data_IF_614427197668
#
_entry.id   IF_614427197668
#
_cell.length_a   1.000
_cell.length_b   1.000
_cell.length_c   1.000
_cell.angle_alpha   90.00
_cell.angle_beta   90.00
_cell.angle_gamma   90.00
#
_symmetry.space_group_name_H-M   'P 1'
#
loop_
_entity.id
_entity.type
_entity.pdbx_description
1 polymer ?
2 polymer ?
3 polymer ?
4 branched ?
5 water ?
#
# COMPACT_ATOMS: atom_id res chain seq x y z
N UNK A 1 8.74 34.15 -15.78
CA UNK A 1 8.25 34.56 -14.47
C UNK A 1 6.81 35.09 -14.54
N UNK A 2 6.02 34.58 -15.48
CA UNK A 2 4.63 35.02 -15.61
C UNK A 2 3.70 33.88 -15.98
N UNK A 3 2.61 33.76 -15.23
CA UNK A 3 1.55 32.79 -15.44
C UNK A 3 0.76 33.10 -16.72
N UNK A 4 0.79 32.18 -17.70
CA UNK A 4 0.05 32.30 -18.96
C UNK A 4 -1.45 32.41 -18.76
N UNK A 5 -2.09 33.23 -19.58
CA UNK A 5 -3.53 33.43 -19.53
C UNK A 5 -4.13 33.11 -20.90
N UNK A 6 -5.08 32.18 -20.93
CA UNK A 6 -5.67 31.75 -22.18
C UNK A 6 -6.86 32.61 -22.59
N UNK A 7 -6.87 33.04 -23.85
CA UNK A 7 -7.95 33.87 -24.36
C UNK A 7 -8.74 33.14 -25.44
N UNK A 8 -10.06 33.04 -25.26
CA UNK A 8 -10.91 32.34 -26.21
C UNK A 8 -12.00 33.21 -26.80
N UNK A 9 -12.13 33.16 -28.12
CA UNK A 9 -13.22 33.85 -28.80
C UNK A 9 -14.39 32.88 -28.98
N UNK A 10 -14.48 32.28 -30.16
CA UNK A 10 -15.45 31.22 -30.41
C UNK A 10 -14.76 29.88 -30.20
N UNK A 11 -13.60 29.74 -30.81
CA UNK A 11 -12.72 28.58 -30.60
C UNK A 11 -11.24 28.92 -30.79
N UNK A 12 -10.90 30.21 -30.72
CA UNK A 12 -9.52 30.62 -30.95
C UNK A 12 -8.85 30.50 -29.56
N UNK A 13 -8.06 29.46 -29.29
CA UNK A 13 -7.33 29.50 -28.04
C UNK A 13 -5.94 30.02 -28.31
N UNK A 14 -5.75 31.29 -28.05
CA UNK A 14 -4.41 31.87 -28.12
C UNK A 14 -3.85 32.10 -26.73
N UNK A 15 -2.74 31.42 -26.47
CA UNK A 15 -2.01 31.61 -25.24
C UNK A 15 -1.39 33.00 -25.23
N UNK A 16 -2.11 33.94 -24.65
CA UNK A 16 -1.62 35.32 -24.53
C UNK A 16 -1.35 35.65 -23.08
N UNK A 17 -1.45 36.94 -22.77
CA UNK A 17 -1.42 37.45 -21.40
C UNK A 17 -1.86 38.90 -21.52
N UNK A 18 -1.76 39.67 -20.45
CA UNK A 18 -2.03 41.10 -20.55
C UNK A 18 -0.79 41.80 -21.13
N UNK A 19 0.28 41.02 -21.28
CA UNK A 19 1.50 41.40 -21.99
C UNK A 19 1.28 41.32 -23.52
N UNK A 20 0.02 41.47 -23.95
CA UNK A 20 -0.34 41.34 -25.36
C UNK A 20 -1.79 41.71 -25.63
N UNK A 21 -2.65 41.43 -24.66
CA UNK A 21 -4.10 41.55 -24.79
C UNK A 21 -4.49 42.81 -25.54
N UNK A 22 -4.70 42.64 -26.85
CA UNK A 22 -4.94 43.76 -27.77
C UNK A 22 -5.96 44.74 -27.24
N UNK A 23 -5.83 45.99 -27.65
CA UNK A 23 -6.70 47.07 -27.19
C UNK A 23 -8.11 46.92 -27.78
N UNK A 24 -8.36 45.78 -28.42
CA UNK A 24 -9.69 45.43 -28.91
C UNK A 24 -10.23 44.23 -28.15
N UNK A 25 -9.39 43.64 -27.30
CA UNK A 25 -9.81 42.51 -26.48
C UNK A 25 -10.60 42.99 -25.27
N UNK A 26 -11.77 42.38 -25.07
CA UNK A 26 -12.75 42.90 -24.11
C UNK A 26 -12.82 42.11 -22.81
N UNK A 27 -12.40 42.75 -21.72
CA UNK A 27 -12.60 42.22 -20.39
C UNK A 27 -13.48 43.18 -19.60
N UNK A 28 -14.78 42.90 -19.57
CA UNK A 28 -15.73 43.85 -19.01
C UNK A 28 -16.19 43.43 -17.62
N UNK A 29 -15.89 42.20 -17.24
CA UNK A 29 -16.28 41.72 -15.94
C UNK A 29 -15.33 40.67 -15.39
N UNK A 30 -15.20 40.64 -14.08
CA UNK A 30 -14.31 39.68 -13.47
C UNK A 30 -14.93 38.27 -13.58
N UNK A 31 -16.23 38.20 -13.87
CA UNK A 31 -16.91 36.93 -14.12
C UNK A 31 -16.40 36.20 -15.38
N UNK A 32 -15.63 36.90 -16.21
CA UNK A 32 -15.06 36.31 -17.41
C UNK A 32 -13.78 35.54 -17.13
N UNK A 33 -13.26 35.66 -15.92
CA UNK A 33 -12.02 34.98 -15.55
C UNK A 33 -12.32 33.65 -14.88
N UNK A 34 -11.79 32.57 -15.45
CA UNK A 34 -12.01 31.26 -14.86
C UNK A 34 -10.70 30.49 -14.81
N UNK A 35 -10.54 29.70 -13.76
CA UNK A 35 -9.42 28.77 -13.62
C UNK A 35 -9.97 27.36 -13.75
N UNK A 36 -9.24 26.50 -14.44
CA UNK A 36 -9.74 25.15 -14.73
C UNK A 36 -8.69 24.12 -14.36
N UNK A 37 -9.14 23.00 -13.83
CA UNK A 37 -8.25 21.90 -13.50
C UNK A 37 -8.41 20.78 -14.51
N UNK A 38 -7.32 20.39 -15.15
CA UNK A 38 -7.36 19.27 -16.06
C UNK A 38 -6.52 18.10 -15.58
N UNK A 39 -7.08 16.93 -15.79
CA UNK A 39 -6.57 15.64 -15.36
C UNK A 39 -5.47 15.07 -16.22
N UNK A 40 -4.54 14.41 -15.56
CA UNK A 40 -3.44 13.72 -16.22
C UNK A 40 -3.64 12.23 -16.08
N UNK A 41 -4.34 11.65 -17.04
CA UNK A 41 -4.55 10.22 -17.06
C UNK A 41 -4.68 9.79 -18.52
N UNK A 42 -4.69 8.50 -18.76
CA UNK A 42 -4.81 7.99 -20.12
C UNK A 42 -3.60 7.15 -20.48
N UNK A 43 -3.36 7.01 -21.79
CA UNK A 43 -2.35 6.09 -22.30
C UNK A 43 -0.94 6.42 -21.82
N UNK A 44 -0.27 5.43 -21.25
CA UNK A 44 1.08 5.62 -20.75
C UNK A 44 1.10 6.06 -19.30
N UNK A 45 -0.08 6.31 -18.73
CA UNK A 45 -0.15 6.67 -17.32
C UNK A 45 -0.76 5.50 -16.56
N UNK A 46 0.10 4.80 -15.82
CA UNK A 46 -0.29 3.58 -15.15
C UNK A 46 -1.34 3.85 -14.08
N UNK A 47 -2.21 2.87 -13.82
CA UNK A 47 -3.32 3.10 -12.91
C UNK A 47 -3.20 2.35 -11.58
N UNK A 48 -2.55 1.19 -11.57
CA UNK A 48 -2.44 0.42 -10.33
C UNK A 48 -1.54 1.17 -9.34
N UNK A 49 -1.84 1.06 -8.05
CA UNK A 49 -1.13 1.84 -7.02
C UNK A 49 0.40 1.63 -7.00
N UNK A 50 0.89 0.37 -7.05
CA UNK A 50 2.34 0.22 -7.14
C UNK A 50 2.99 0.99 -8.32
N UNK A 51 2.34 1.04 -9.47
CA UNK A 51 2.91 1.80 -10.58
C UNK A 51 2.66 3.30 -10.41
N UNK A 52 1.56 3.66 -9.75
CA UNK A 52 1.17 5.06 -9.63
C UNK A 52 2.10 5.82 -8.66
N UNK A 53 2.53 5.16 -7.59
CA UNK A 53 3.38 5.81 -6.58
C UNK A 53 4.71 6.26 -7.16
N UNK A 54 5.15 5.60 -8.23
CA UNK A 54 6.39 5.98 -8.91
C UNK A 54 6.36 7.44 -9.39
N UNK A 55 5.17 7.99 -9.59
CA UNK A 55 5.05 9.41 -9.94
C UNK A 55 5.14 10.38 -8.74
N UNK A 56 5.15 9.84 -7.52
CA UNK A 56 5.17 10.68 -6.32
C UNK A 56 6.39 10.37 -5.45
N UNK A 57 6.72 11.28 -4.54
CA UNK A 57 7.84 11.06 -3.63
C UNK A 57 7.83 11.93 -2.38
N UNK A 58 8.45 11.43 -1.32
CA UNK A 58 8.52 12.16 -0.05
C UNK A 58 9.71 13.11 0.03
N UNK A 59 9.44 14.29 0.59
CA UNK A 59 10.42 15.38 0.63
C UNK A 59 10.20 16.21 1.89
N UNK A 60 11.28 16.67 2.50
CA UNK A 60 11.21 17.53 3.67
C UNK A 60 11.81 18.90 3.37
N UNK A 61 11.37 19.90 4.13
CA UNK A 61 11.87 21.25 4.00
C UNK A 61 11.06 22.11 3.05
N UNK A 62 10.11 21.51 2.34
CA UNK A 62 9.28 22.26 1.42
C UNK A 62 7.84 22.38 1.94
N UNK A 63 7.42 23.61 2.26
CA UNK A 63 6.05 23.89 2.72
C UNK A 63 4.99 23.64 1.63
N UNK A 64 3.91 22.93 1.98
CA UNK A 64 2.84 22.68 1.02
C UNK A 64 2.14 23.97 0.56
N UNK A 65 1.61 23.97 -0.66
CA UNK A 65 0.93 25.13 -1.19
C UNK A 65 -0.38 24.71 -1.86
N UNK A 66 -1.39 25.57 -1.76
CA UNK A 66 -2.70 25.29 -2.31
C UNK A 66 -3.15 26.45 -3.22
N UNK A 67 -3.85 26.13 -4.31
CA UNK A 67 -4.40 27.16 -5.20
C UNK A 67 -5.79 26.70 -5.65
N UNK A 68 -6.76 27.61 -5.70
CA UNK A 68 -8.11 27.18 -6.08
C UNK A 68 -8.24 27.05 -7.58
N UNK A 69 -9.25 26.31 -8.01
CA UNK A 69 -9.60 26.21 -9.43
C UNK A 69 -11.11 26.00 -9.42
N UNK A 70 -11.80 26.38 -10.49
CA UNK A 70 -13.25 26.54 -10.42
C UNK A 70 -14.00 25.45 -11.16
N UNK A 71 -13.33 24.76 -12.05
CA UNK A 71 -13.98 23.70 -12.81
C UNK A 71 -12.95 22.65 -13.21
N UNK A 72 -13.37 21.40 -13.29
CA UNK A 72 -12.49 20.37 -13.78
C UNK A 72 -13.24 19.30 -14.56
N UNK A 73 -12.64 18.12 -14.70
CA UNK A 73 -13.27 17.07 -15.48
C UNK A 73 -13.46 15.78 -14.71
N UNK A 74 -14.39 14.96 -15.19
CA UNK A 74 -14.55 13.61 -14.69
C UNK A 74 -13.23 12.87 -14.81
N UNK A 75 -12.85 12.18 -13.73
CA UNK A 75 -11.63 11.38 -13.72
C UNK A 75 -11.98 9.90 -13.77
N UNK A 76 -11.31 9.14 -14.61
CA UNK A 76 -11.53 7.69 -14.65
C UNK A 76 -10.92 7.05 -13.41
N UNK A 77 -9.72 7.50 -13.03
CA UNK A 77 -9.06 7.01 -11.83
C UNK A 77 -8.72 8.08 -10.82
N UNK A 78 -9.12 7.85 -9.57
CA UNK A 78 -8.71 8.69 -8.46
C UNK A 78 -7.97 7.86 -7.42
N UNK A 79 -7.35 8.53 -6.46
CA UNK A 79 -6.58 7.86 -5.41
C UNK A 79 -6.94 8.43 -4.04
N UNK A 80 -6.88 7.55 -3.03
CA UNK A 80 -7.23 7.92 -1.67
C UNK A 80 -6.34 7.07 -0.76
N UNK A 81 -5.32 7.71 -0.18
CA UNK A 81 -4.24 7.00 0.53
C UNK A 81 -4.28 7.20 2.04
N UNK A 82 -4.03 6.13 2.78
CA UNK A 82 -3.80 6.20 4.23
C UNK A 82 -2.57 5.36 4.58
N UNK A 83 -1.61 5.97 5.28
CA UNK A 83 -0.30 5.37 5.49
C UNK A 83 0.18 5.56 6.94
N UNK A 84 0.42 4.44 7.63
CA UNK A 84 1.10 4.47 8.93
C UNK A 84 2.63 4.40 8.78
N UNK A 85 3.35 5.22 9.54
CA UNK A 85 4.79 5.06 9.69
C UNK A 85 5.11 3.72 10.39
N UNK A 86 6.38 3.27 10.33
CA UNK A 86 6.73 2.03 11.04
C UNK A 86 6.37 2.06 12.53
N UNK A 87 6.44 3.23 13.17
CA UNK A 87 6.11 3.33 14.60
C UNK A 87 4.60 3.47 14.84
N UNK A 88 3.81 3.42 13.78
CA UNK A 88 2.36 3.42 13.90
C UNK A 88 1.67 4.78 13.85
N UNK A 89 2.44 5.86 13.92
CA UNK A 89 1.83 7.18 13.82
C UNK A 89 1.45 7.47 12.36
N UNK A 90 0.86 8.64 12.10
CA UNK A 90 0.35 8.94 10.76
C UNK A 90 1.43 9.52 9.83
N UNK A 91 1.52 8.97 8.63
CA UNK A 91 2.50 9.44 7.64
C UNK A 91 2.01 10.67 6.85
N UNK A 92 0.75 10.67 6.41
CA UNK A 92 0.21 11.81 5.66
C UNK A 92 -0.55 12.79 6.58
N UNK A 93 -0.45 14.09 6.30
CA UNK A 93 -1.18 15.07 7.11
C UNK A 93 -2.69 14.95 6.91
N UNK A 94 -3.47 15.31 7.92
CA UNK A 94 -4.92 15.33 7.78
C UNK A 94 -5.32 16.42 6.77
N UNK A 95 -6.42 16.19 6.05
CA UNK A 95 -6.90 17.21 5.12
C UNK A 95 -7.21 18.48 5.90
N UNK A 96 -6.62 19.59 5.50
CA UNK A 96 -6.96 20.87 6.14
C UNK A 96 -8.45 21.16 5.95
N UNK A 97 -8.98 21.93 6.89
CA UNK A 97 -10.35 22.42 6.88
C UNK A 97 -10.76 22.97 5.50
N UNK A 98 -11.87 22.47 4.96
CA UNK A 98 -12.36 22.91 3.66
C UNK A 98 -11.76 22.19 2.45
N UNK A 99 -10.90 21.20 2.68
CA UNK A 99 -10.37 20.43 1.57
C UNK A 99 -11.05 19.06 1.55
N UNK A 100 -11.88 18.85 0.52
CA UNK A 100 -12.65 17.62 0.36
C UNK A 100 -12.17 16.83 -0.87
N UNK A 101 -12.62 15.60 -1.01
CA UNK A 101 -12.18 14.78 -2.12
C UNK A 101 -12.58 15.31 -3.48
N UNK A 102 -11.75 15.05 -4.48
CA UNK A 102 -12.11 15.29 -5.87
C UNK A 102 -13.53 14.76 -6.10
N UNK A 103 -14.42 15.61 -6.65
CA UNK A 103 -15.87 15.36 -6.63
C UNK A 103 -16.43 14.43 -7.72
N UNK A 104 -15.66 14.14 -8.76
CA UNK A 104 -16.18 13.33 -9.88
C UNK A 104 -15.17 12.26 -10.32
N UNK A 105 -15.24 11.10 -9.68
CA UNK A 105 -14.36 9.97 -9.96
C UNK A 105 -15.16 8.76 -10.41
N UNK A 106 -14.81 8.19 -11.57
CA UNK A 106 -15.40 6.92 -11.97
C UNK A 106 -15.02 5.81 -10.99
N UNK A 107 -13.77 5.83 -10.58
CA UNK A 107 -13.22 4.78 -9.72
C UNK A 107 -12.15 5.33 -8.77
N UNK A 108 -12.23 4.93 -7.51
CA UNK A 108 -11.25 5.38 -6.51
C UNK A 108 -10.38 4.24 -6.03
N UNK A 109 -9.07 4.36 -6.23
CA UNK A 109 -8.13 3.44 -5.62
C UNK A 109 -7.96 3.85 -4.16
N UNK A 110 -8.75 3.23 -3.29
CA UNK A 110 -8.77 3.58 -1.88
C UNK A 110 -8.02 2.52 -1.06
N UNK A 111 -6.83 2.88 -0.61
CA UNK A 111 -5.94 1.89 0.00
C UNK A 111 -5.25 2.43 1.25
N UNK A 112 -4.85 1.48 2.08
CA UNK A 112 -4.37 1.77 3.41
C UNK A 112 -3.33 0.73 3.83
N UNK A 113 -2.30 1.18 4.52
CA UNK A 113 -1.31 0.26 5.05
C UNK A 113 -0.20 0.99 5.76
N UNK A 114 1.01 0.45 5.65
CA UNK A 114 2.16 1.08 6.30
C UNK A 114 3.31 1.18 5.32
N UNK A 115 4.18 2.15 5.52
CA UNK A 115 5.28 2.36 4.62
C UNK A 115 6.35 3.18 5.29
N UNK A 116 7.51 3.31 4.61
CA UNK A 116 8.71 3.95 5.16
C UNK A 116 8.54 5.45 5.47
N UNK A 117 7.75 6.15 4.67
CA UNK A 117 7.47 7.57 4.89
C UNK A 117 8.74 8.38 5.13
N UNK A 118 9.59 8.46 4.12
CA UNK A 118 10.92 9.07 4.29
C UNK A 118 10.91 10.57 4.02
N UNK A 119 9.90 11.26 4.50
CA UNK A 119 9.83 12.70 4.32
C UNK A 119 8.58 13.25 4.93
N UNK A 120 8.54 14.57 5.08
CA UNK A 120 7.40 15.23 5.71
C UNK A 120 6.15 15.21 4.83
N UNK A 121 6.34 15.45 3.53
CA UNK A 121 5.20 15.53 2.61
C UNK A 121 5.45 14.76 1.31
N UNK A 122 4.36 14.23 0.76
CA UNK A 122 4.40 13.53 -0.52
C UNK A 122 4.04 14.49 -1.64
N UNK A 123 4.95 14.63 -2.61
CA UNK A 123 4.83 15.55 -3.73
C UNK A 123 4.66 14.82 -5.06
N UNK A 124 4.40 15.58 -6.13
CA UNK A 124 4.37 15.00 -7.47
C UNK A 124 5.72 15.19 -8.16
N UNK A 125 6.33 14.09 -8.57
CA UNK A 125 7.67 14.14 -9.19
C UNK A 125 7.67 14.85 -10.54
N UNK A 126 6.53 14.86 -11.21
CA UNK A 126 6.46 15.54 -12.52
C UNK A 126 6.05 17.00 -12.35
N UNK A 127 5.85 17.45 -11.12
CA UNK A 127 5.52 18.85 -10.87
C UNK A 127 4.06 19.17 -11.07
N UNK A 128 3.26 18.14 -11.25
CA UNK A 128 1.81 18.31 -11.32
C UNK A 128 1.22 18.56 -9.93
N UNK A 129 -0.11 18.72 -9.89
CA UNK A 129 -0.82 18.97 -8.67
C UNK A 129 -1.71 17.80 -8.30
N UNK A 130 -1.97 17.64 -7.01
CA UNK A 130 -3.04 16.76 -6.58
C UNK A 130 -4.31 17.60 -6.51
N UNK A 131 -5.29 17.25 -7.35
CA UNK A 131 -6.56 17.97 -7.42
C UNK A 131 -7.57 17.42 -6.43
N UNK A 132 -8.03 18.28 -5.52
CA UNK A 132 -9.10 17.93 -4.61
C UNK A 132 -10.36 18.67 -5.08
N UNK A 133 -11.30 18.91 -4.17
CA UNK A 133 -12.53 19.61 -4.54
C UNK A 133 -12.31 21.13 -4.78
N UNK A 134 -11.95 21.47 -6.01
CA UNK A 134 -11.74 22.87 -6.43
C UNK A 134 -10.60 23.53 -5.66
N UNK A 135 -9.73 22.70 -5.10
CA UNK A 135 -8.45 23.17 -4.58
C UNK A 135 -7.38 22.21 -5.08
N UNK A 136 -6.28 22.77 -5.55
CA UNK A 136 -5.15 22.01 -6.03
C UNK A 136 -4.01 22.16 -5.04
N UNK A 137 -3.44 21.05 -4.57
CA UNK A 137 -2.32 21.14 -3.63
C UNK A 137 -1.05 20.53 -4.20
N UNK A 138 0.10 21.02 -3.75
CA UNK A 138 1.38 20.38 -4.10
C UNK A 138 1.58 19.05 -3.35
N UNK A 139 0.63 18.68 -2.51
CA UNK A 139 0.88 17.63 -1.53
C UNK A 139 -0.29 16.62 -1.36
N UNK A 140 0.01 15.41 -0.92
CA UNK A 140 -1.05 14.43 -0.66
C UNK A 140 -1.56 14.48 0.78
N UNK A 141 -2.88 14.58 0.92
CA UNK A 141 -3.50 14.56 2.23
C UNK A 141 -4.11 13.20 2.54
N UNK A 142 -4.05 12.84 3.81
CA UNK A 142 -4.51 11.56 4.35
C UNK A 142 -5.99 11.28 4.03
N UNK A 143 -6.29 10.08 3.55
CA UNK A 143 -7.66 9.63 3.35
C UNK A 143 -8.56 10.51 2.49
N UNK A 144 -7.96 11.27 1.58
CA UNK A 144 -8.69 12.26 0.80
C UNK A 144 -8.52 12.03 -0.70
N UNK A 145 -9.63 11.85 -1.38
CA UNK A 145 -9.61 11.45 -2.78
C UNK A 145 -9.05 12.55 -3.67
N UNK A 146 -8.06 12.21 -4.48
CA UNK A 146 -7.52 13.17 -5.42
C UNK A 146 -7.43 12.62 -6.84
N UNK A 147 -7.39 13.54 -7.80
CA UNK A 147 -6.98 13.23 -9.15
C UNK A 147 -5.68 13.98 -9.41
N UNK A 148 -4.81 13.44 -10.25
CA UNK A 148 -3.60 14.17 -10.64
C UNK A 148 -3.96 15.13 -11.75
N UNK A 149 -3.38 16.34 -11.72
CA UNK A 149 -3.75 17.33 -12.70
C UNK A 149 -2.96 18.62 -12.74
N UNK A 150 -3.40 19.51 -13.63
CA UNK A 150 -2.76 20.80 -13.82
C UNK A 150 -3.83 21.88 -14.01
N UNK A 151 -3.43 23.13 -13.79
CA UNK A 151 -4.39 24.23 -13.79
C UNK A 151 -4.08 25.21 -14.93
N UNK A 152 -5.15 25.74 -15.55
CA UNK A 152 -5.01 26.82 -16.51
C UNK A 152 -5.94 27.98 -16.11
N UNK A 153 -5.58 29.18 -16.53
CA UNK A 153 -6.39 30.37 -16.29
C UNK A 153 -6.89 30.97 -17.60
N UNK A 154 -8.18 31.23 -17.69
CA UNK A 154 -8.80 31.67 -18.95
C UNK A 154 -9.56 32.98 -18.85
N UNK A 155 -9.67 33.65 -19.99
CA UNK A 155 -10.65 34.72 -20.17
C UNK A 155 -11.77 34.25 -21.10
N UNK A 156 -12.97 34.15 -20.56
CA UNK A 156 -14.16 33.71 -21.32
C UNK A 156 -14.86 34.88 -21.99
N UNK A 157 -15.54 34.64 -23.12
CA UNK A 157 -16.35 35.65 -23.81
C UNK A 157 -17.45 36.25 -22.93
N UNK A 158 -17.91 37.45 -23.27
CA UNK A 158 -18.97 38.12 -22.51
C UNK A 158 -20.30 37.37 -22.58
N UNK B 1 1.17 15.52 -28.03
CA UNK B 1 1.23 14.31 -27.20
C UNK B 1 -0.07 14.02 -26.44
N UNK B 2 -0.25 12.77 -25.99
CA UNK B 2 -1.20 12.45 -24.92
C UNK B 2 -2.52 13.23 -24.85
N UNK B 3 -3.40 13.22 -25.85
CA UNK B 3 -4.54 14.15 -25.73
C UNK B 3 -5.95 13.53 -25.82
N UNK B 4 -6.76 13.80 -24.80
CA UNK B 4 -8.16 13.44 -24.78
C UNK B 4 -9.06 14.58 -25.28
N UNK B 5 -9.61 14.43 -26.48
CA UNK B 5 -10.40 15.48 -27.14
C UNK B 5 -11.73 15.73 -26.44
N UNK B 6 -12.23 14.73 -25.74
CA UNK B 6 -13.47 14.90 -24.99
C UNK B 6 -13.23 15.60 -23.66
N UNK B 7 -14.14 16.51 -23.31
CA UNK B 7 -14.07 17.20 -22.04
C UNK B 7 -15.39 17.04 -21.30
N UNK B 8 -15.49 16.00 -20.48
CA UNK B 8 -16.67 15.79 -19.69
C UNK B 8 -16.55 16.56 -18.36
N UNK B 9 -16.84 17.86 -18.42
CA UNK B 9 -16.51 18.78 -17.33
C UNK B 9 -17.55 18.83 -16.21
N UNK B 10 -17.12 19.30 -15.05
CA UNK B 10 -18.04 19.61 -13.97
C UNK B 10 -17.74 21.04 -13.52
N UNK B 11 -18.74 21.72 -12.97
CA UNK B 11 -18.52 23.05 -12.39
C UNK B 11 -19.67 23.39 -11.45
N UNK B 12 -19.56 24.52 -10.77
CA UNK B 12 -20.66 25.00 -9.95
C UNK B 12 -21.49 26.03 -10.70
N UNK B 13 -22.82 25.84 -10.74
CA UNK B 13 -23.75 26.86 -11.24
C UNK B 13 -25.20 26.55 -10.86
N UNK B 17 -29.01 26.78 -7.08
CA UNK B 17 -30.44 26.46 -7.08
C UNK B 17 -31.28 27.64 -6.61
N UNK B 18 -31.68 28.49 -7.55
CA UNK B 18 -32.37 29.73 -7.21
C UNK B 18 -33.90 29.63 -7.36
N UNK B 19 -34.48 28.54 -6.87
CA UNK B 19 -35.93 28.35 -6.93
C UNK B 19 -36.46 27.66 -5.67
N UNK B 20 -37.38 28.33 -4.98
CA UNK B 20 -37.88 27.83 -3.71
C UNK B 20 -36.93 28.14 -2.58
N UNK B 21 -36.86 27.24 -1.60
CA UNK B 21 -35.98 27.43 -0.45
C UNK B 21 -34.58 26.85 -0.69
N UNK B 22 -34.28 26.51 -1.94
CA UNK B 22 -33.07 25.76 -2.26
C UNK B 22 -31.79 26.58 -2.06
N UNK B 23 -31.92 27.91 -2.07
CA UNK B 23 -30.78 28.80 -1.85
C UNK B 23 -30.37 28.86 -0.37
N UNK B 24 -31.28 28.46 0.50
CA UNK B 24 -31.00 28.39 1.93
C UNK B 24 -30.12 27.18 2.24
N UNK B 25 -28.94 27.41 2.83
CA UNK B 25 -27.99 26.33 3.12
C UNK B 25 -28.66 25.15 3.81
N UNK B 26 -29.47 25.41 4.83
CA UNK B 26 -30.17 24.35 5.55
C UNK B 26 -30.97 23.44 4.62
N UNK B 27 -31.59 24.01 3.59
CA UNK B 27 -32.48 23.27 2.69
C UNK B 27 -31.82 22.85 1.39
N UNK B 28 -30.69 23.46 1.07
CA UNK B 28 -30.02 23.24 -0.20
C UNK B 28 -29.29 21.93 -0.38
N UNK B 29 -28.60 21.79 -1.52
CA UNK B 29 -27.84 20.58 -1.85
C UNK B 29 -26.65 20.40 -0.92
N UNK B 30 -26.19 19.16 -0.77
CA UNK B 30 -24.96 18.86 -0.06
C UNK B 30 -23.78 19.24 -0.92
N UNK B 31 -22.57 19.16 -0.36
CA UNK B 31 -21.33 19.46 -1.08
C UNK B 31 -21.21 18.71 -2.41
N UNK B 32 -21.70 17.47 -2.45
CA UNK B 32 -21.62 16.65 -3.66
C UNK B 32 -22.64 17.06 -4.72
N UNK B 33 -23.61 17.89 -4.36
CA UNK B 33 -24.74 18.15 -5.23
C UNK B 33 -24.85 19.57 -5.76
N UNK B 34 -23.75 20.33 -5.73
CA UNK B 34 -23.76 21.72 -6.16
C UNK B 34 -23.19 21.85 -7.56
N UNK B 35 -22.88 20.72 -8.18
CA UNK B 35 -22.21 20.75 -9.47
C UNK B 35 -23.16 20.57 -10.64
N UNK B 36 -22.85 21.23 -11.75
CA UNK B 36 -23.49 20.89 -13.00
C UNK B 36 -22.48 20.28 -13.98
N UNK B 37 -22.97 19.42 -14.84
CA UNK B 37 -22.12 18.66 -15.74
C UNK B 37 -22.45 18.92 -17.20
N UNK B 38 -21.49 18.69 -18.06
CA UNK B 38 -21.68 18.86 -19.49
C UNK B 38 -20.60 18.18 -20.30
N UNK B 39 -20.87 17.98 -21.59
CA UNK B 39 -19.91 17.34 -22.48
C UNK B 39 -19.56 18.26 -23.67
N UNK B 40 -18.34 18.76 -23.67
CA UNK B 40 -17.73 19.54 -24.74
C UNK B 40 -17.26 18.61 -25.84
N UNK B 41 -17.46 18.93 -27.12
CA UNK B 41 -17.22 17.85 -28.08
C UNK B 41 -17.14 18.37 -29.52
N UNK B 42 -16.47 17.61 -30.39
CA UNK B 42 -15.79 18.09 -31.63
C UNK B 42 -15.29 19.54 -31.63
N UNK B 43 -14.58 19.88 -30.55
CA UNK B 43 -13.73 21.06 -30.52
C UNK B 43 -12.34 20.63 -30.12
N UNK B 44 -11.74 19.77 -30.96
CA UNK B 44 -10.45 19.17 -30.65
C UNK B 44 -9.37 20.22 -30.46
N UNK B 45 -9.30 21.16 -31.40
CA UNK B 45 -8.28 22.20 -31.37
C UNK B 45 -8.33 23.07 -30.14
N UNK B 46 -9.54 23.33 -29.66
CA UNK B 46 -9.73 24.09 -28.43
C UNK B 46 -9.33 23.25 -27.21
N UNK B 47 -10.04 22.14 -27.02
CA UNK B 47 -9.83 21.25 -25.88
C UNK B 47 -8.39 20.78 -25.73
N UNK B 48 -7.80 20.28 -26.81
CA UNK B 48 -6.39 19.89 -26.77
C UNK B 48 -5.47 21.08 -26.55
N UNK B 49 -5.94 22.27 -26.94
CA UNK B 49 -5.17 23.47 -26.72
C UNK B 49 -5.22 23.85 -25.25
N UNK B 50 -6.36 23.58 -24.61
CA UNK B 50 -6.53 23.79 -23.18
C UNK B 50 -5.58 22.91 -22.38
N UNK B 51 -5.54 21.62 -22.71
CA UNK B 51 -4.65 20.68 -22.04
C UNK B 51 -3.21 21.18 -22.16
N UNK B 52 -2.86 21.69 -23.34
CA UNK B 52 -1.50 22.19 -23.58
C UNK B 52 -1.20 23.43 -22.73
N UNK B 53 -2.17 24.33 -22.64
CA UNK B 53 -2.03 25.55 -21.84
C UNK B 53 -1.82 25.26 -20.35
N UNK B 54 -2.69 24.43 -19.77
CA UNK B 54 -2.57 24.00 -18.38
C UNK B 54 -1.19 23.41 -18.15
N UNK B 55 -0.73 22.58 -19.09
CA UNK B 55 0.61 22.02 -19.04
C UNK B 55 1.71 23.06 -19.04
N UNK B 56 1.61 24.05 -19.90
CA UNK B 56 2.64 25.08 -19.99
C UNK B 56 2.57 26.07 -18.83
N UNK B 57 1.40 26.20 -18.22
CA UNK B 57 1.23 27.08 -17.07
C UNK B 57 1.99 26.60 -15.82
N UNK B 58 2.13 25.28 -15.70
CA UNK B 58 2.56 24.65 -14.46
C UNK B 58 3.86 25.22 -13.87
N UNK B 59 4.90 25.35 -14.67
CA UNK B 59 6.17 25.85 -14.16
C UNK B 59 6.03 27.22 -13.51
N UNK B 60 5.34 28.15 -14.19
CA UNK B 60 5.18 29.50 -13.68
C UNK B 60 4.33 29.51 -12.40
N UNK B 61 3.26 28.72 -12.39
CA UNK B 61 2.37 28.66 -11.24
C UNK B 61 3.08 28.09 -10.02
N UNK B 62 3.82 27.02 -10.25
CA UNK B 62 4.63 26.37 -9.24
C UNK B 62 5.66 27.35 -8.64
N UNK B 63 6.30 28.16 -9.49
CA UNK B 63 7.25 29.17 -9.02
C UNK B 63 6.56 30.32 -8.29
N UNK B 64 5.37 30.70 -8.72
CA UNK B 64 4.57 31.67 -7.98
C UNK B 64 4.27 31.15 -6.57
N UNK B 65 3.80 29.89 -6.49
CA UNK B 65 3.43 29.29 -5.20
C UNK B 65 4.62 29.13 -4.27
N UNK B 66 5.80 28.81 -4.82
CA UNK B 66 7.01 28.70 -4.01
C UNK B 66 7.32 30.02 -3.30
N UNK B 67 7.10 31.12 -4.01
CA UNK B 67 7.47 32.44 -3.51
C UNK B 67 6.39 33.08 -2.63
N UNK B 68 5.14 32.62 -2.72
CA UNK B 68 4.12 33.22 -1.87
C UNK B 68 4.15 32.58 -0.51
N UNK B 69 3.68 33.32 0.47
CA UNK B 69 3.69 32.83 1.83
C UNK B 69 2.27 32.53 2.31
N UNK B 70 1.26 32.85 1.51
CA UNK B 70 -0.07 32.44 1.97
C UNK B 70 -0.35 30.98 1.57
N UNK B 71 -1.16 30.34 2.40
CA UNK B 71 -1.33 28.89 2.37
C UNK B 71 -2.20 28.49 1.20
N UNK B 72 -3.21 29.29 0.95
CA UNK B 72 -4.15 29.03 -0.12
C UNK B 72 -4.26 30.28 -0.97
N UNK B 73 -3.89 30.17 -2.24
CA UNK B 73 -3.93 31.34 -3.13
C UNK B 73 -5.26 31.40 -3.89
N UNK B 74 -6.03 32.47 -3.65
CA UNK B 74 -7.33 32.71 -4.29
C UNK B 74 -7.34 33.93 -5.22
N UNK B 75 -6.26 34.69 -5.21
CA UNK B 75 -6.28 36.04 -5.76
C UNK B 75 -5.58 36.23 -7.11
N UNK B 76 -5.24 35.12 -7.77
CA UNK B 76 -4.47 35.21 -9.02
C UNK B 76 -5.28 35.88 -10.15
N UNK B 77 -6.54 35.50 -10.27
CA UNK B 77 -7.40 36.05 -11.31
C UNK B 77 -7.73 37.52 -11.05
N UNK B 78 -7.98 37.89 -9.79
CA UNK B 78 -8.19 39.29 -9.46
C UNK B 78 -6.94 40.12 -9.76
N UNK B 79 -5.78 39.55 -9.45
CA UNK B 79 -4.52 40.22 -9.75
C UNK B 79 -4.34 40.43 -11.25
N UNK B 80 -4.75 39.43 -12.03
CA UNK B 80 -4.66 39.56 -13.48
C UNK B 80 -5.51 40.72 -13.95
N UNK B 81 -6.74 40.79 -13.43
CA UNK B 81 -7.69 41.86 -13.76
C UNK B 81 -7.12 43.24 -13.47
N UNK B 82 -6.46 43.38 -12.33
CA UNK B 82 -5.84 44.65 -11.95
C UNK B 82 -4.74 45.01 -12.93
N UNK B 83 -3.87 44.05 -13.23
CA UNK B 83 -2.73 44.26 -14.13
C UNK B 83 -3.20 44.69 -15.51
N UNK B 84 -4.29 44.09 -15.95
CA UNK B 84 -4.95 44.46 -17.20
C UNK B 84 -5.31 45.95 -17.20
N UNK B 85 -5.94 46.40 -16.11
CA UNK B 85 -6.31 47.80 -15.96
C UNK B 85 -5.10 48.73 -15.78
N UNK B 86 -4.08 48.27 -15.06
CA UNK B 86 -2.85 49.07 -14.86
C UNK B 86 -2.12 49.23 -16.17
N UNK B 87 -2.07 48.16 -16.99
CA UNK B 87 -1.59 48.28 -18.36
C UNK B 87 -2.16 49.40 -19.18
N UNK B 88 -3.48 49.46 -19.28
CA UNK B 88 -4.10 50.38 -20.21
C UNK B 88 -4.81 51.52 -19.52
N UNK B 89 -4.28 52.01 -18.40
CA UNK B 89 -4.91 53.12 -17.66
C UNK B 89 -4.03 53.58 -16.51
N UNK B 90 -2.91 52.87 -16.31
CA UNK B 90 -1.98 53.24 -15.26
C UNK B 90 -1.22 54.51 -15.58
N UNK C 18 -8.01 -30.69 19.69
CA UNK C 18 -7.81 -30.50 18.26
C UNK C 18 -6.43 -30.94 17.78
N UNK C 19 -5.57 -31.31 18.72
CA UNK C 19 -4.19 -31.68 18.37
C UNK C 19 -4.02 -33.19 18.37
N UNK C 20 -4.55 -33.88 19.37
CA UNK C 20 -4.44 -35.33 19.40
C UNK C 20 -5.25 -36.01 18.31
N UNK C 21 -6.36 -35.38 17.89
CA UNK C 21 -7.15 -35.88 16.78
C UNK C 21 -6.13 -36.06 15.68
N UNK C 22 -5.25 -35.06 15.48
CA UNK C 22 -4.31 -35.14 14.37
C UNK C 22 -3.22 -36.20 14.53
N UNK C 23 -2.73 -36.41 15.74
CA UNK C 23 -1.62 -37.36 15.93
C UNK C 23 -2.17 -38.77 16.01
N UNK C 24 -3.48 -38.90 16.23
CA UNK C 24 -4.15 -40.21 16.27
C UNK C 24 -4.78 -40.69 14.94
N UNK C 25 -4.95 -39.76 13.98
CA UNK C 25 -5.43 -40.08 12.61
C UNK C 25 -4.30 -40.42 11.61
N UNK C 26 -3.22 -39.65 11.63
CA UNK C 26 -2.12 -39.90 10.71
C UNK C 26 -0.93 -40.59 11.36
N UNK C 27 -0.56 -40.25 12.59
CA UNK C 27 0.76 -40.67 13.09
C UNK C 27 0.71 -41.96 13.93
N UNK C 28 0.46 -41.81 15.22
CA UNK C 28 0.43 -42.95 16.13
C UNK C 28 -0.48 -44.06 15.64
N UNK C 29 -0.10 -45.32 15.91
CA UNK C 29 1.11 -45.70 16.64
C UNK C 29 2.31 -45.93 15.72
N UNK C 30 2.14 -45.65 14.43
CA UNK C 30 3.18 -45.91 13.45
C UNK C 30 4.21 -44.79 13.42
N UNK C 31 3.85 -43.65 13.99
CA UNK C 31 4.76 -42.52 14.06
C UNK C 31 4.84 -41.88 15.44
N UNK C 32 6.07 -41.76 15.92
CA UNK C 32 6.40 -41.02 17.12
C UNK C 32 6.54 -39.53 16.77
N UNK C 33 6.33 -38.64 17.74
CA UNK C 33 6.50 -37.22 17.48
C UNK C 33 7.49 -36.54 18.43
N UNK C 34 8.47 -35.86 17.85
CA UNK C 34 9.33 -34.96 18.59
C UNK C 34 8.70 -33.58 18.56
N UNK C 35 8.49 -32.98 19.73
CA UNK C 35 7.74 -31.73 19.80
C UNK C 35 8.38 -30.69 20.71
N UNK C 36 8.50 -29.46 20.19
CA UNK C 36 9.01 -28.35 20.97
C UNK C 36 7.98 -27.24 21.10
N UNK C 37 7.99 -26.57 22.25
CA UNK C 37 7.22 -25.36 22.46
C UNK C 37 8.23 -24.24 22.61
N UNK C 38 8.08 -23.19 21.81
CA UNK C 38 9.02 -22.08 21.82
C UNK C 38 8.31 -20.77 22.17
N UNK C 39 8.82 -20.08 23.19
CA UNK C 39 8.32 -18.77 23.56
C UNK C 39 9.42 -17.76 23.44
N UNK C 40 9.06 -16.48 23.39
CA UNK C 40 10.03 -15.41 23.24
C UNK C 40 9.87 -14.42 24.39
N UNK C 41 10.42 -14.77 25.57
CA UNK C 41 10.23 -14.09 26.86
C UNK C 41 10.71 -12.65 26.88
N UNK C 42 11.59 -12.28 25.96
CA UNK C 42 12.21 -10.97 25.97
C UNK C 42 11.66 -10.08 24.86
N UNK C 43 10.63 -10.55 24.17
CA UNK C 43 10.15 -9.85 22.98
C UNK C 43 8.73 -9.28 23.15
N UNK C 44 8.57 -8.01 22.80
CA UNK C 44 7.26 -7.34 22.82
C UNK C 44 6.37 -7.81 21.68
N UNK C 45 5.08 -7.86 21.91
CA UNK C 45 4.15 -7.97 20.81
C UNK C 45 4.24 -6.68 19.98
N UNK C 46 3.73 -6.70 18.76
CA UNK C 46 3.70 -5.50 17.94
C UNK C 46 2.45 -5.43 17.08
N UNK C 47 2.27 -4.31 16.40
CA UNK C 47 1.06 -4.07 15.63
C UNK C 47 1.47 -3.73 14.18
N UNK C 48 0.80 -4.37 13.22
CA UNK C 48 1.11 -4.17 11.81
C UNK C 48 -0.17 -3.87 11.00
N UNK C 49 -0.03 -3.07 9.93
CA UNK C 49 -1.18 -2.78 9.04
C UNK C 49 -1.00 -3.32 7.63
N UNK C 50 -1.60 -4.48 7.33
CA UNK C 50 -1.48 -5.04 5.99
C UNK C 50 -2.24 -4.22 4.93
N UNK C 51 -1.58 -4.01 3.80
CA UNK C 51 -2.19 -3.47 2.58
C UNK C 51 -3.21 -4.49 2.09
N UNK C 52 -4.34 -4.04 1.53
CA UNK C 52 -4.81 -2.67 1.31
C UNK C 52 -5.84 -2.13 2.33
N UNK C 53 -6.28 -2.94 3.28
CA UNK C 53 -7.26 -2.50 4.28
C UNK C 53 -6.66 -1.61 5.38
N UNK C 54 -5.40 -1.85 5.73
CA UNK C 54 -4.72 -1.05 6.73
C UNK C 54 -5.24 -1.15 8.16
N UNK C 55 -6.02 -2.17 8.45
CA UNK C 55 -6.51 -2.39 9.81
C UNK C 55 -5.36 -2.77 10.74
N UNK C 56 -5.46 -2.38 12.01
CA UNK C 56 -4.48 -2.79 13.02
C UNK C 56 -4.58 -4.28 13.33
N UNK C 57 -3.51 -5.02 13.05
CA UNK C 57 -3.47 -6.44 13.39
C UNK C 57 -2.35 -6.69 14.41
N UNK C 58 -2.71 -7.21 15.59
CA UNK C 58 -1.69 -7.47 16.61
C UNK C 58 -0.95 -8.76 16.30
N UNK C 59 0.37 -8.74 16.50
CA UNK C 59 1.17 -9.94 16.32
C UNK C 59 1.90 -10.29 17.61
N UNK C 60 1.71 -11.53 18.06
CA UNK C 60 2.36 -12.03 19.27
C UNK C 60 3.88 -11.97 19.28
N UNK C 61 4.47 -11.98 20.49
CA UNK C 61 5.93 -11.95 20.65
C UNK C 61 6.70 -12.92 19.74
N UNK C 62 6.29 -14.20 19.65
CA UNK C 62 7.14 -15.07 18.83
C UNK C 62 6.94 -14.92 17.31
N UNK C 63 6.12 -13.96 16.88
CA UNK C 63 5.93 -13.72 15.45
C UNK C 63 6.71 -12.48 15.02
N UNK C 64 7.53 -11.97 15.95
CA UNK C 64 8.52 -10.95 15.63
C UNK C 64 9.47 -11.51 14.58
N UNK C 65 9.93 -10.69 13.64
CA UNK C 65 10.70 -11.22 12.52
C UNK C 65 12.06 -11.78 12.96
N UNK C 66 12.71 -11.13 13.91
CA UNK C 66 14.00 -11.59 14.43
C UNK C 66 13.87 -12.91 15.19
N UNK C 67 12.79 -13.07 15.94
CA UNK C 67 12.53 -14.33 16.62
C UNK C 67 12.35 -15.47 15.64
N UNK C 68 11.61 -15.22 14.55
CA UNK C 68 11.33 -16.26 13.56
C UNK C 68 12.60 -16.72 12.86
N UNK C 69 13.52 -15.79 12.59
CA UNK C 69 14.80 -16.16 12.00
C UNK C 69 15.63 -17.05 12.95
N UNK C 70 15.53 -16.79 14.25
CA UNK C 70 16.26 -17.58 15.25
C UNK C 70 15.59 -18.95 15.48
N UNK C 71 14.26 -18.98 15.45
CA UNK C 71 13.58 -20.25 15.58
C UNK C 71 13.93 -21.11 14.37
N UNK C 72 13.97 -20.49 13.19
CA UNK C 72 14.37 -21.23 11.99
C UNK C 72 15.84 -21.69 12.04
N UNK C 73 16.71 -20.91 12.68
CA UNK C 73 18.08 -21.37 12.93
C UNK C 73 18.08 -22.66 13.77
N UNK C 74 17.27 -22.67 14.82
CA UNK C 74 17.13 -23.83 15.68
C UNK C 74 16.62 -25.03 14.87
N UNK C 75 15.62 -24.77 14.04
CA UNK C 75 14.93 -25.84 13.31
C UNK C 75 15.82 -26.49 12.26
N UNK C 76 16.55 -25.66 11.53
CA UNK C 76 17.55 -26.12 10.57
C UNK C 76 18.69 -26.91 11.25
N UNK C 77 19.09 -26.48 12.46
CA UNK C 77 20.14 -27.18 13.19
C UNK C 77 19.66 -28.56 13.61
N UNK C 78 18.40 -28.65 14.04
CA UNK C 78 17.79 -29.93 14.39
C UNK C 78 17.76 -30.88 13.18
N UNK C 79 17.44 -30.33 12.01
CA UNK C 79 17.42 -31.13 10.78
C UNK C 79 18.80 -31.66 10.44
N UNK C 80 19.84 -30.96 10.90
CA UNK C 80 21.21 -31.31 10.56
C UNK C 80 21.84 -32.22 11.60
N UNK C 81 21.12 -32.46 12.68
CA UNK C 81 21.64 -33.27 13.78
C UNK C 81 21.92 -34.69 13.30
N UNK C 82 23.12 -35.19 13.61
CA UNK C 82 23.48 -36.57 13.30
C UNK C 82 23.76 -37.37 14.57
N UNK C 83 23.62 -38.69 14.48
CA UNK C 83 24.02 -39.56 15.55
C UNK C 83 24.82 -40.73 14.99
N UNK C 84 25.79 -41.21 15.77
CA UNK C 84 26.57 -42.37 15.37
C UNK C 84 25.85 -43.67 15.76
N UNK C 85 25.73 -44.58 14.81
CA UNK C 85 25.25 -45.93 15.14
C UNK C 85 25.89 -47.03 14.31
N UNK C 86 26.60 -47.92 15.01
CA UNK C 86 27.58 -48.84 14.42
C UNK C 86 28.54 -48.02 13.59
N UNK C 87 28.71 -48.31 12.31
CA UNK C 87 29.59 -47.49 11.50
C UNK C 87 28.85 -46.47 10.65
N UNK C 88 27.57 -46.23 10.99
CA UNK C 88 26.73 -45.34 10.20
C UNK C 88 26.55 -43.97 10.85
N UNK C 89 26.29 -42.97 10.02
CA UNK C 89 25.87 -41.68 10.50
C UNK C 89 24.37 -41.55 10.24
N UNK C 90 23.58 -41.55 11.32
CA UNK C 90 22.12 -41.44 11.23
C UNK C 90 21.66 -39.97 11.15
N UNK C 91 20.92 -39.65 10.10
CA UNK C 91 20.33 -38.32 9.94
C UNK C 91 18.84 -38.40 10.26
N UNK C 92 18.20 -37.25 10.43
CA UNK C 92 16.75 -37.23 10.61
C UNK C 92 16.06 -37.74 9.33
N UNK C 93 16.69 -37.49 8.18
CA UNK C 93 16.15 -37.95 6.90
C UNK C 93 16.13 -39.50 6.77
N UNK C 94 16.92 -40.19 7.59
CA UNK C 94 16.91 -41.64 7.61
C UNK C 94 15.66 -42.18 8.29
N UNK C 95 15.13 -41.43 9.24
CA UNK C 95 14.11 -41.98 10.12
C UNK C 95 12.77 -41.21 10.12
N UNK C 96 12.67 -40.15 9.31
CA UNK C 96 11.52 -39.26 9.40
C UNK C 96 10.38 -39.66 8.47
N UNK C 97 9.18 -39.19 8.80
CA UNK C 97 8.08 -39.24 7.86
C UNK C 97 8.39 -38.29 6.71
N UNK C 98 8.69 -38.87 5.55
CA UNK C 98 8.86 -38.11 4.34
C UNK C 98 7.79 -38.57 3.37
N UNK C 99 6.59 -37.96 3.46
CA UNK C 99 5.37 -38.42 2.78
C UNK C 99 5.51 -38.52 1.26
N UNK C 100 6.36 -37.72 0.66
CA UNK C 100 6.47 -37.70 -0.78
C UNK C 100 7.77 -38.32 -1.30
N UNK C 101 8.29 -39.32 -0.58
CA UNK C 101 9.49 -40.04 -1.03
C UNK C 101 9.18 -40.94 -2.22
N UNK C 102 10.17 -41.17 -3.10
CA UNK C 102 11.52 -40.58 -3.14
C UNK C 102 11.52 -39.23 -3.84
N UNK C 103 10.68 -39.14 -4.88
CA UNK C 103 10.06 -37.91 -5.38
C UNK C 103 10.47 -36.62 -4.64
N UNK C 104 10.24 -36.58 -3.32
CA UNK C 104 10.54 -35.43 -2.48
C UNK C 104 10.93 -35.94 -1.09
N UNK C 105 12.22 -35.89 -0.76
CA UNK C 105 12.70 -36.55 0.46
C UNK C 105 12.65 -35.67 1.70
N UNK C 106 12.09 -34.47 1.57
CA UNK C 106 11.99 -33.58 2.73
C UNK C 106 11.10 -34.13 3.83
N UNK C 107 11.65 -34.13 5.05
CA UNK C 107 10.93 -34.55 6.25
C UNK C 107 9.73 -33.66 6.50
N UNK C 108 8.65 -34.24 6.98
CA UNK C 108 7.52 -33.46 7.44
C UNK C 108 7.95 -32.64 8.66
N UNK C 109 7.87 -31.32 8.55
CA UNK C 109 8.02 -30.46 9.71
C UNK C 109 6.75 -29.64 9.94
N UNK C 110 6.05 -29.89 11.03
CA UNK C 110 4.92 -29.05 11.38
C UNK C 110 5.45 -27.84 12.13
N UNK C 111 5.50 -26.71 11.44
CA UNK C 111 6.07 -25.48 11.95
C UNK C 111 5.55 -24.27 11.17
N UNK C 112 5.42 -23.14 11.85
CA UNK C 112 4.97 -21.91 11.22
C UNK C 112 5.99 -21.48 10.16
N UNK C 113 7.24 -21.89 10.35
CA UNK C 113 8.30 -21.59 9.39
C UNK C 113 8.08 -22.31 8.05
N UNK C 114 7.29 -23.39 8.04
CA UNK C 114 7.06 -24.05 6.77
C UNK C 114 6.11 -23.27 5.83
N UNK C 115 5.40 -22.25 6.34
CA UNK C 115 4.63 -21.37 5.46
C UNK C 115 5.59 -20.61 4.57
N UNK C 116 6.85 -20.54 4.98
CA UNK C 116 7.92 -19.90 4.22
C UNK C 116 8.90 -20.94 3.70
N UNK C 117 8.44 -22.19 3.64
CA UNK C 117 9.25 -23.31 3.16
C UNK C 117 10.62 -23.38 3.88
N UNK C 118 10.60 -23.07 5.17
CA UNK C 118 11.78 -23.19 6.02
C UNK C 118 12.98 -22.43 5.47
N UNK C 119 12.72 -21.27 4.88
CA UNK C 119 13.77 -20.49 4.22
C UNK C 119 13.91 -19.07 4.77
N UNK C 120 15.14 -18.68 5.07
CA UNK C 120 15.41 -17.33 5.56
C UNK C 120 15.03 -16.28 4.54
N UNK C 121 15.32 -16.57 3.28
CA UNK C 121 15.15 -15.57 2.25
C UNK C 121 13.65 -15.39 1.93
N UNK C 122 12.89 -16.49 1.97
CA UNK C 122 11.44 -16.42 1.77
C UNK C 122 10.78 -15.64 2.92
N UNK C 123 11.26 -15.90 4.14
CA UNK C 123 10.79 -15.20 5.33
C UNK C 123 10.98 -13.68 5.19
N UNK C 124 12.07 -13.29 4.53
CA UNK C 124 12.39 -11.89 4.30
C UNK C 124 11.80 -11.30 3.03
N UNK C 125 11.11 -12.12 2.21
CA UNK C 125 10.44 -11.62 0.99
C UNK C 125 9.58 -10.41 1.30
N UNK C 126 9.79 -9.34 0.54
CA UNK C 126 9.12 -8.09 0.78
C UNK C 126 8.87 -7.36 -0.53
N UNK C 127 7.63 -6.95 -0.79
CA UNK C 127 7.35 -6.11 -1.94
C UNK C 127 6.83 -4.79 -1.40
N UNK C 128 7.66 -3.75 -1.51
CA UNK C 128 7.27 -2.42 -1.08
C UNK C 128 7.97 -1.33 -1.86
N UNK C 129 7.51 -0.08 -1.68
CA UNK C 129 8.13 1.07 -2.33
C UNK C 129 8.24 2.24 -1.34
N UNK C 130 8.31 3.47 -1.85
CA UNK C 130 8.45 4.65 -0.99
C UNK C 130 7.18 4.94 -0.20
N UNK C 131 6.10 4.24 -0.50
CA UNK C 131 4.79 4.56 0.02
C UNK C 131 4.18 3.44 0.84
N UNK C 132 4.09 2.24 0.26
CA UNK C 132 3.54 1.11 0.99
C UNK C 132 4.48 -0.09 1.01
N UNK C 133 4.27 -0.94 2.01
CA UNK C 133 4.71 -2.33 1.97
C UNK C 133 3.49 -3.13 1.56
N UNK C 134 3.52 -3.69 0.36
CA UNK C 134 2.34 -4.33 -0.22
C UNK C 134 2.18 -5.77 0.25
N UNK C 135 3.30 -6.37 0.64
CA UNK C 135 3.35 -7.80 0.97
C UNK C 135 4.62 -8.10 1.75
N UNK C 136 4.51 -8.90 2.80
CA UNK C 136 5.67 -9.34 3.55
C UNK C 136 5.29 -10.60 4.31
N UNK C 137 6.05 -10.93 5.36
CA UNK C 137 5.81 -12.18 6.07
C UNK C 137 4.51 -12.12 6.85
N UNK C 138 4.18 -10.91 7.34
CA UNK C 138 2.89 -10.66 8.03
C UNK C 138 1.71 -11.09 7.16
N UNK C 139 1.64 -10.54 5.96
CA UNK C 139 0.48 -10.80 5.09
C UNK C 139 0.51 -12.24 4.61
N UNK C 140 1.71 -12.78 4.38
CA UNK C 140 1.81 -14.18 4.00
C UNK C 140 1.29 -15.07 5.14
N UNK C 141 1.68 -14.75 6.37
CA UNK C 141 1.16 -15.45 7.55
C UNK C 141 -0.37 -15.39 7.63
N UNK C 142 -0.94 -14.19 7.57
CA UNK C 142 -2.38 -14.01 7.73
C UNK C 142 -3.17 -14.80 6.70
N UNK C 143 -2.67 -14.83 5.47
CA UNK C 143 -3.29 -15.62 4.41
C UNK C 143 -3.09 -17.13 4.64
N UNK C 144 -1.86 -17.55 4.92
CA UNK C 144 -1.54 -18.98 4.96
C UNK C 144 -2.26 -19.73 6.07
N UNK C 145 -2.55 -19.07 7.19
CA UNK C 145 -3.25 -19.75 8.28
C UNK C 145 -4.72 -20.00 7.90
N UNK C 146 -5.24 -19.25 6.92
CA UNK C 146 -6.60 -19.44 6.45
C UNK C 146 -6.69 -20.45 5.32
N UNK C 147 -5.65 -20.51 4.50
CA UNK C 147 -5.59 -21.44 3.37
C UNK C 147 -4.25 -22.16 3.30
N UNK C 148 -3.99 -23.05 4.26
CA UNK C 148 -2.68 -23.72 4.36
C UNK C 148 -2.26 -24.53 3.13
N UNK C 149 -3.22 -24.91 2.28
CA UNK C 149 -2.87 -25.76 1.13
C UNK C 149 -2.62 -24.95 -0.14
N UNK C 150 -2.61 -23.63 0.01
CA UNK C 150 -2.46 -22.76 -1.16
C UNK C 150 -1.05 -22.76 -1.76
N UNK C 151 -1.01 -22.66 -3.07
CA UNK C 151 0.22 -22.56 -3.83
C UNK C 151 0.55 -21.11 -4.20
N UNK C 152 -0.35 -20.18 -3.83
CA UNK C 152 -0.20 -18.77 -4.21
C UNK C 152 -1.00 -17.88 -3.26
N UNK C 153 -0.33 -17.01 -2.50
CA UNK C 153 -1.04 -16.24 -1.48
C UNK C 153 -1.76 -15.00 -2.02
N UNK C 154 -1.87 -14.89 -3.35
CA UNK C 154 -2.63 -13.82 -4.03
C UNK C 154 -2.04 -12.43 -3.83
N UNK C 155 -0.99 -12.32 -3.04
CA UNK C 155 -0.31 -11.05 -2.83
C UNK C 155 0.57 -10.73 -4.03
N UNK C 156 1.24 -9.57 -4.00
CA UNK C 156 2.21 -9.22 -5.04
C UNK C 156 3.47 -10.11 -4.96
N UNK C 157 3.68 -10.76 -3.83
CA UNK C 157 4.78 -11.71 -3.71
C UNK C 157 4.43 -13.09 -4.28
N UNK C 158 3.14 -13.42 -4.32
CA UNK C 158 2.63 -14.72 -4.78
C UNK C 158 3.47 -15.93 -4.30
N UNK C 159 3.74 -15.97 -3.00
CA UNK C 159 4.48 -17.09 -2.41
C UNK C 159 3.54 -18.22 -2.01
N UNK C 160 4.02 -19.47 -2.11
CA UNK C 160 3.18 -20.60 -1.71
C UNK C 160 3.06 -20.77 -0.18
N UNK C 161 2.06 -21.55 0.24
CA UNK C 161 1.83 -21.81 1.65
C UNK C 161 2.26 -23.23 2.05
N UNK C 162 2.30 -24.14 1.09
CA UNK C 162 2.63 -25.54 1.35
C UNK C 162 4.04 -25.70 1.96
N UNK C 163 4.13 -26.58 2.96
CA UNK C 163 5.39 -26.90 3.57
C UNK C 163 6.33 -27.59 2.59
N UNK C 164 7.60 -27.65 2.97
CA UNK C 164 8.63 -28.24 2.11
C UNK C 164 8.35 -29.73 1.81
N UNK C 165 7.59 -30.40 2.68
CA UNK C 165 7.26 -31.81 2.51
C UNK C 165 6.08 -31.98 1.55
N UNK C 166 5.53 -30.88 1.04
CA UNK C 166 4.51 -30.92 0.00
C UNK C 166 3.08 -31.00 0.49
N UNK C 167 2.85 -30.66 1.76
CA UNK C 167 1.53 -30.71 2.35
C UNK C 167 1.23 -29.49 3.22
N UNK C 168 -0.04 -29.33 3.60
CA UNK C 168 -0.45 -28.15 4.36
C UNK C 168 -0.01 -28.22 5.82
N UNK C 169 0.23 -27.05 6.41
CA UNK C 169 0.54 -26.93 7.83
C UNK C 169 -0.61 -26.22 8.52
N UNK C 170 -1.41 -26.96 9.26
CA UNK C 170 -2.60 -26.37 9.85
C UNK C 170 -2.21 -25.52 11.05
N UNK C 171 -2.72 -24.29 11.09
CA UNK C 171 -2.26 -23.28 12.06
C UNK C 171 -2.45 -23.71 13.52
N UNK C 172 -3.50 -24.48 13.81
CA UNK C 172 -3.79 -24.87 15.21
C UNK C 172 -2.85 -25.97 15.72
N UNK C 173 -1.97 -26.47 14.85
CA UNK C 173 -0.98 -27.46 15.23
C UNK C 173 0.39 -26.86 15.47
N UNK C 174 0.60 -25.62 15.01
CA UNK C 174 1.94 -25.04 15.12
C UNK C 174 1.95 -23.73 15.90
N UNK C 175 0.82 -23.38 16.50
CA UNK C 175 0.72 -22.18 17.32
C UNK C 175 -0.02 -22.50 18.61
N UNK C 176 0.17 -21.66 19.62
CA UNK C 176 -0.59 -21.77 20.85
C UNK C 176 -0.70 -20.43 21.55
N UNK C 177 -1.67 -20.29 22.44
CA UNK C 177 -1.82 -19.09 23.25
C UNK C 177 -2.64 -17.99 22.60
N UNK C 178 -3.32 -18.33 21.51
CA UNK C 178 -4.12 -17.35 20.77
C UNK C 178 -5.62 -17.48 21.10
N UNK C 179 -6.35 -16.39 20.89
CA UNK C 179 -7.80 -16.40 21.11
C UNK C 179 -8.62 -16.73 19.86
N UNK C 180 -9.50 -17.72 19.97
CA UNK C 180 -10.40 -18.10 18.88
C UNK C 180 -9.56 -18.44 17.66
N UNK C 181 -9.84 -17.78 16.53
CA UNK C 181 -9.16 -18.07 15.26
C UNK C 181 -8.13 -16.97 14.93
N UNK C 182 -7.82 -16.13 15.91
CA UNK C 182 -6.85 -15.06 15.70
C UNK C 182 -5.40 -15.54 15.91
N UNK C 183 -4.97 -16.42 15.02
CA UNK C 183 -3.64 -17.03 15.10
C UNK C 183 -2.48 -16.05 15.28
N UNK C 184 -2.65 -14.84 14.77
CA UNK C 184 -1.63 -13.79 14.89
C UNK C 184 -1.36 -13.35 16.33
N UNK C 185 -2.28 -13.68 17.24
CA UNK C 185 -2.09 -13.37 18.65
C UNK C 185 -1.31 -14.45 19.42
N UNK C 186 -0.78 -15.45 18.71
CA UNK C 186 -0.10 -16.58 19.34
C UNK C 186 1.07 -16.13 20.22
N UNK C 187 1.22 -16.79 21.37
CA UNK C 187 2.33 -16.51 22.29
C UNK C 187 3.33 -17.67 22.38
N UNK C 188 3.04 -18.75 21.67
CA UNK C 188 3.97 -19.88 21.58
C UNK C 188 3.96 -20.48 20.18
N UNK C 189 5.13 -20.93 19.73
CA UNK C 189 5.22 -21.71 18.52
C UNK C 189 5.36 -23.18 18.87
N UNK C 190 4.70 -24.04 18.10
CA UNK C 190 4.85 -25.49 18.28
C UNK C 190 5.54 -26.07 17.06
N UNK C 191 6.62 -26.81 17.29
CA UNK C 191 7.33 -27.46 16.18
C UNK C 191 7.32 -28.96 16.41
N UNK C 192 6.77 -29.68 15.42
CA UNK C 192 6.58 -31.11 15.52
C UNK C 192 7.33 -31.84 14.41
N UNK C 193 8.24 -32.73 14.78
CA UNK C 193 8.93 -33.65 13.88
C UNK C 193 8.34 -35.06 14.04
N UNK C 194 7.55 -35.52 13.06
CA UNK C 194 7.11 -36.92 13.08
C UNK C 194 8.26 -37.88 12.74
N UNK C 195 8.45 -38.91 13.56
CA UNK C 195 9.48 -39.93 13.32
C UNK C 195 8.86 -41.33 13.27
N UNK C 196 9.32 -42.17 12.34
CA UNK C 196 8.86 -43.56 12.24
C UNK C 196 9.01 -44.31 13.55
N UNK C 197 7.95 -45.00 13.97
CA UNK C 197 8.00 -45.73 15.23
C UNK C 197 8.83 -47.01 15.13
N UNK C 198 8.83 -47.63 13.95
CA UNK C 198 9.63 -48.85 13.70
C UNK C 198 9.36 -49.97 14.71
N UNK C 199 8.11 -50.10 15.15
CA UNK C 199 7.68 -51.17 16.05
C UNK C 199 7.90 -52.54 15.39
N UNK C 200 7.83 -52.56 14.08
CA UNK C 200 7.96 -53.77 13.28
C UNK C 200 9.42 -54.12 12.99
N UNK C 201 10.33 -53.22 13.36
CA UNK C 201 11.72 -53.31 12.90
C UNK C 201 12.73 -52.83 13.94
N UNK C 202 13.34 -53.77 14.66
CA UNK C 202 14.26 -53.45 15.75
C UNK C 202 15.50 -52.66 15.32
N UNK C 203 16.09 -53.02 14.19
CA UNK C 203 17.34 -52.40 13.77
C UNK C 203 17.13 -50.94 13.34
N UNK C 204 16.04 -50.64 12.65
CA UNK C 204 15.73 -49.24 12.37
C UNK C 204 15.39 -48.49 13.64
N UNK C 205 14.76 -49.17 14.59
CA UNK C 205 14.37 -48.56 15.85
C UNK C 205 15.62 -48.07 16.58
N UNK C 206 16.64 -48.92 16.64
CA UNK C 206 17.92 -48.60 17.29
C UNK C 206 18.47 -47.28 16.76
N UNK C 207 18.44 -47.13 15.44
CA UNK C 207 19.00 -45.98 14.77
C UNK C 207 18.17 -44.74 15.08
N UNK C 208 16.85 -44.91 15.12
CA UNK C 208 15.94 -43.82 15.48
C UNK C 208 16.16 -43.34 16.92
N UNK C 209 16.36 -44.29 17.84
CA UNK C 209 16.60 -43.96 19.25
C UNK C 209 17.95 -43.28 19.47
N UNK C 210 18.95 -43.67 18.68
CA UNK C 210 20.25 -43.00 18.75
C UNK C 210 20.10 -41.53 18.34
N UNK C 211 19.39 -41.29 17.23
CA UNK C 211 19.18 -39.92 16.77
C UNK C 211 18.40 -39.13 17.82
N UNK C 212 17.40 -39.77 18.40
CA UNK C 212 16.55 -39.13 19.38
C UNK C 212 17.32 -38.66 20.61
N UNK C 213 18.26 -39.45 21.08
CA UNK C 213 19.06 -39.10 22.24
C UNK C 213 19.88 -37.83 21.97
N UNK C 214 20.46 -37.74 20.78
CA UNK C 214 21.22 -36.55 20.39
C UNK C 214 20.32 -35.30 20.28
N UNK C 215 19.10 -35.48 19.79
CA UNK C 215 18.16 -34.38 19.64
C UNK C 215 17.69 -33.81 20.99
N UNK C 216 17.39 -34.70 21.93
CA UNK C 216 16.93 -34.28 23.26
C UNK C 216 18.01 -33.43 23.94
N UNK C 217 19.23 -33.92 23.88
CA UNK C 217 20.36 -33.25 24.49
C UNK C 217 20.68 -31.89 23.82
N UNK C 218 20.63 -31.84 22.50
CA UNK C 218 20.85 -30.57 21.78
C UNK C 218 19.81 -29.52 22.19
N UNK C 219 18.53 -29.92 22.11
CA UNK C 219 17.44 -29.01 22.38
C UNK C 219 17.35 -28.64 23.86
N UNK C 220 17.71 -29.57 24.76
CA UNK C 220 17.62 -29.17 26.16
C UNK C 220 18.81 -28.24 26.52
N UNK C 221 19.93 -28.21 25.80
CA UNK C 221 20.85 -27.15 26.21
C UNK C 221 21.15 -26.18 25.07
N UNK C 222 20.15 -25.86 24.28
CA UNK C 222 20.29 -24.90 23.22
C UNK C 222 20.39 -23.51 23.86
N UNK C 223 21.50 -22.83 23.62
CA UNK C 223 21.76 -21.57 24.31
C UNK C 223 21.35 -20.36 23.46
N UNK C 224 20.21 -19.78 23.81
CA UNK C 224 19.70 -18.57 23.17
C UNK C 224 18.69 -17.98 24.14
N UNK C 225 19.09 -16.92 24.85
CA UNK C 225 18.22 -16.33 25.87
C UNK C 225 16.98 -15.66 25.27
N UNK C 226 16.99 -15.34 23.96
CA UNK C 226 15.80 -14.85 23.28
C UNK C 226 14.69 -15.89 23.18
N UNK C 227 15.06 -17.16 23.34
CA UNK C 227 14.10 -18.24 23.21
C UNK C 227 13.96 -19.02 24.51
N UNK C 228 12.74 -19.45 24.80
CA UNK C 228 12.49 -20.44 25.84
C UNK C 228 11.95 -21.68 25.17
N UNK C 229 12.75 -22.74 25.21
CA UNK C 229 12.41 -23.99 24.54
C UNK C 229 12.04 -25.05 25.56
N UNK C 230 10.85 -25.61 25.44
CA UNK C 230 10.46 -26.71 26.30
C UNK C 230 9.90 -27.88 25.49
N UNK C 231 9.47 -28.92 26.19
CA UNK C 231 8.87 -30.10 25.56
C UNK C 231 7.38 -30.20 25.85
N UNK C 232 6.82 -31.40 25.62
CA UNK C 232 5.37 -31.65 25.69
C UNK C 232 4.61 -30.65 24.82
#
# INVERSE_FOLDING_TARGET
RSIPLGVIHNSVLQVSDVDKLVCRDKLSSTNQLRSVGLNLEGNGVATDVPSATKRWGFRSGVPPKVVNYEAGEWAENCYNLEIKKPDGSECLPAAPDGIRGFPRCRYVHKVSGTGPCAGDFAFHKEGAFFLYDRLASTVIYRGTTFAEGVVAFLILPQ
PKCNPNLHYWTTQDEGAAIGLAWIPYFGPAAEGIYTEGLMHNQDGLICGLRQLANETTQALQLFLRATTELRTFSILNRKAIDFLLQRWGGTCHILGPDCCIEPHDWTKNITDKIDQIIHDFVDHHHHHH
MTTNPVDLWSAPSSQARLEKEYFDQHFGPFFRTEQLIIRAPLTDKHIYQPYPSGADVPFGPPLDIQILHQVLDLQIAIENITASYDNETVTLQDICLAPLSPYNTNCTILSVLNYFQNSHSVLDHKKGDDFFVYADYHTHFLYCVRAPASLNDTSLLHDPCLGTFGGPVFPWLVLGGYDDQNYNNATALVITFPVNNYYNDTEKLQRAQAWEKEFINFVKNYKNPNLTISFTAERSIEDELNRESDSDLEHHHHHH
#
